data_IF_449867717381
#
_entry.id   IF_449867717381
#
_cell.length_a   1.000
_cell.length_b   1.000
_cell.length_c   1.000
_cell.angle_alpha   90.00
_cell.angle_beta   90.00
_cell.angle_gamma   90.00
#
_symmetry.space_group_name_H-M   'P 1'
#
loop_
_entity.id
_entity.type
_entity.pdbx_description
1 polymer ?
#
# COMPACT_ATOMS: atom_id res chain seq x y z
N UNK A 1 -15.85 -0.99 -0.48
CA UNK A 1 -14.83 0.08 -0.54
C UNK A 1 -13.64 -0.55 0.12
N UNK A 2 -12.41 -0.92 -1.00
CA UNK A 2 -11.38 -2.19 -0.27
C UNK A 2 -10.68 -0.70 -0.03
N UNK A 3 -10.53 0.09 0.21
CA UNK A 3 -9.60 1.04 1.23
C UNK A 3 -10.41 1.12 2.36
N UNK A 4 -11.47 0.86 2.78
CA UNK A 4 -12.33 0.86 4.25
C UNK A 4 -11.34 0.05 4.95
N UNK A 5 -10.73 -0.65 4.94
CA UNK A 5 -9.98 -1.78 6.09
C UNK A 5 -8.23 -1.17 5.85
N UNK A 6 -8.22 0.04 5.57
CA UNK A 6 -7.22 0.69 5.44
C UNK A 6 -5.63 -0.27 5.27
N UNK A 7 -5.92 -1.35 3.98
CA UNK A 7 -5.05 -2.36 3.50
C UNK A 7 -3.62 -1.50 3.13
N UNK A 8 -3.27 -0.06 2.95
CA UNK A 8 -1.85 -0.16 3.22
C UNK A 8 -1.05 0.60 4.26
N UNK A 9 0.26 -0.35 4.81
CA UNK A 9 0.88 -0.14 5.70
C UNK A 9 1.69 1.06 5.35
N UNK A 10 2.45 1.91 6.56
CA UNK A 10 3.79 2.29 6.36
C UNK A 10 3.69 3.47 5.59
N UNK A 11 1.84 4.18 6.06
CA UNK A 11 1.85 5.70 5.38
C UNK A 11 1.73 5.55 3.96
N UNK A 12 0.84 4.53 3.32
CA UNK A 12 0.74 4.01 2.10
C UNK A 12 -0.40 4.72 1.77
N UNK A 13 -0.93 5.42 0.58
CA UNK A 13 -2.03 6.25 0.02
C UNK A 13 -2.57 5.13 -0.31
N UNK A 14 -4.40 4.41 0.03
CA UNK A 14 -4.68 3.59 -0.14
C UNK A 14 -5.97 4.07 -1.66
N UNK A 15 -6.16 3.59 -2.47
CA UNK A 15 -6.67 4.09 -3.89
C UNK A 15 -7.41 2.69 -4.01
N UNK A 16 -8.97 3.72 -4.02
CA UNK A 16 -10.11 2.13 -4.11
C UNK A 16 -10.04 2.10 -5.79
N UNK A 17 -10.29 0.91 -6.81
CA UNK A 17 -10.12 0.69 -7.77
C UNK A 17 -11.59 -0.29 -7.84
N UNK A 18 -11.65 -0.70 -9.47
CA UNK A 18 -12.90 -2.00 -9.80
C UNK A 18 -12.45 -3.44 -9.18
N UNK A 19 -13.19 -3.93 -8.58
CA UNK A 19 -12.86 -5.11 -7.62
C UNK A 19 -11.25 -5.24 -6.76
N UNK A 20 -11.06 -4.56 -6.64
CA UNK A 20 -9.48 -4.52 -5.06
C UNK A 20 -9.28 -2.82 -5.22
N UNK A 21 -7.76 -2.75 -4.44
CA UNK A 21 -7.34 -1.57 -4.33
C UNK A 21 -6.01 -1.75 -5.08
N UNK A 22 -4.66 -0.42 -5.03
CA UNK A 22 -3.99 -0.29 -5.24
C UNK A 22 -2.96 0.85 -3.73
N UNK A 23 -1.95 0.44 -3.72
CA UNK A 23 -1.13 0.77 -2.77
C UNK A 23 -0.02 1.96 -3.13
N UNK A 24 -0.17 3.11 -3.11
CA UNK A 24 1.02 4.42 -3.38
C UNK A 24 1.56 4.25 -2.44
N UNK A 25 2.62 3.53 -2.36
CA UNK A 25 4.23 3.33 -1.27
C UNK A 25 4.71 4.45 -1.45
N UNK A 26 4.97 5.02 0.08
CA UNK A 26 6.17 5.76 0.02
C UNK A 26 7.60 5.28 -0.76
N UNK A 27 8.56 6.10 -0.39
CA UNK A 27 9.47 5.69 -1.46
C UNK A 27 10.61 5.04 -0.68
N UNK A 28 10.20 4.89 0.29
CA UNK A 28 11.18 3.38 1.22
C UNK A 28 9.99 2.43 1.36
N UNK A 29 9.01 2.47 0.80
CA UNK A 29 8.67 0.73 1.25
C UNK A 29 7.70 0.55 -0.49
N UNK A 30 7.74 -1.24 -0.62
CA UNK A 30 7.33 -2.01 -1.76
C UNK A 30 5.67 -2.63 -1.16
N UNK A 31 5.26 -3.88 -1.81
CA UNK A 31 4.69 -4.67 -1.57
C UNK A 31 3.14 -4.79 -2.45
N UNK A 32 1.76 -4.98 -2.05
CA UNK A 32 0.84 -4.95 -2.15
C UNK A 32 0.45 -4.06 -1.33
N UNK A 33 0.84 -4.33 -0.11
CA UNK A 33 0.37 -3.38 1.23
C UNK A 33 1.25 -2.41 1.86
N UNK A 34 2.50 -2.29 0.91
CA UNK A 34 3.68 -1.28 1.48
C UNK A 34 4.46 -1.87 2.75
N UNK A 35 4.63 -3.41 2.77
CA UNK A 35 4.82 -4.18 3.99
C UNK A 35 6.17 -4.21 4.27
N UNK A 36 6.94 -4.14 2.89
CA UNK A 36 7.99 -4.76 3.07
C UNK A 36 8.93 -3.46 3.11
N UNK A 37 10.21 -3.13 3.46
CA UNK A 37 11.00 -1.88 3.39
C UNK A 37 12.26 -1.92 2.03
N UNK A 38 12.12 -1.14 1.31
CA UNK A 38 13.26 -1.65 -0.04
C UNK A 38 14.30 -1.24 0.74
N UNK A 39 14.60 -0.52 2.24
CA UNK A 39 16.27 -0.20 2.43
C UNK A 39 16.90 -1.71 3.22
N UNK A 40 16.12 -3.01 2.82
CA UNK A 40 17.01 -4.25 3.34
C UNK A 40 17.90 -4.55 2.02
N UNK A 41 18.10 -3.60 1.56
CA UNK A 41 19.41 -4.02 0.27
C UNK A 41 21.38 -3.71 0.94
#
# INVERSE_FOLDING_TARGET
DACYRSPCRNGGTCLNVIDDYWCKCPTDYNGKNCESSKLML
#
